data_IF_001319650132
#
_entry.id   IF_001319650132
#
_cell.length_a   1.000
_cell.length_b   1.000
_cell.length_c   1.000
_cell.angle_alpha   90.00
_cell.angle_beta   90.00
_cell.angle_gamma   90.00
#
_symmetry.space_group_name_H-M   'P 1'
#
loop_
_entity.id
_entity.type
_entity.pdbx_description
1 polymer ?
#
# COMPACT_ATOMS: atom_id res chain seq x y z
N UNK A 1 -5.93 -14.73 27.36
CA UNK A 1 -5.60 -13.93 26.24
C UNK A 1 -5.39 -12.38 27.26
N UNK A 2 -3.55 -12.51 27.32
CA UNK A 2 -3.47 -10.94 27.46
C UNK A 2 -3.23 -9.77 26.38
N UNK A 3 -3.24 -8.23 26.97
CA UNK A 3 -2.76 -7.71 25.23
C UNK A 3 -1.70 -6.64 26.39
N UNK A 4 -0.67 -6.16 25.28
CA UNK A 4 0.23 -5.07 25.96
C UNK A 4 0.30 -4.11 24.81
N UNK A 5 0.36 -2.86 25.43
CA UNK A 5 0.58 -1.80 24.18
C UNK A 5 2.10 -1.38 23.86
N UNK A 6 2.37 -1.54 22.90
CA UNK A 6 3.90 -1.25 22.54
C UNK A 6 3.95 0.56 22.36
N UNK A 7 4.55 1.32 22.86
CA UNK A 7 4.54 2.99 23.13
C UNK A 7 5.84 3.83 22.55
N UNK A 8 6.96 2.58 22.71
CA UNK A 8 8.24 3.20 21.98
C UNK A 8 8.97 2.25 21.49
N UNK A 9 10.11 2.99 20.79
CA UNK A 9 11.13 2.29 20.11
C UNK A 9 11.73 0.57 20.53
N UNK A 10 12.11 0.83 21.62
CA UNK A 10 12.48 -0.83 22.51
C UNK A 10 11.72 -1.59 22.51
N UNK A 11 10.28 -0.94 22.87
CA UNK A 11 9.61 -2.23 22.81
C UNK A 11 9.16 -2.55 21.40
N UNK A 12 9.15 -1.64 20.12
CA UNK A 12 8.48 -2.11 19.20
C UNK A 12 9.91 -3.06 18.64
N UNK A 13 10.96 -2.59 18.67
CA UNK A 13 12.33 -3.58 18.38
C UNK A 13 12.13 -5.00 19.04
N UNK A 14 11.43 -5.04 20.52
CA UNK A 14 11.62 -6.37 20.86
C UNK A 14 10.92 -7.37 20.72
N UNK A 15 10.01 -6.53 19.90
CA UNK A 15 8.65 -7.83 19.42
C UNK A 15 9.02 -8.10 17.93
N UNK A 16 10.51 -8.03 17.46
CA UNK A 16 10.60 -8.03 15.90
C UNK A 16 10.89 -9.58 15.47
N UNK A 17 11.06 -10.56 16.50
CA UNK A 17 11.52 -11.53 16.06
C UNK A 17 10.41 -12.45 16.10
N UNK A 18 8.89 -11.90 16.70
CA UNK A 18 7.65 -12.40 17.07
C UNK A 18 6.50 -11.92 16.05
N UNK A 19 6.94 -10.59 15.36
CA UNK A 19 6.58 -9.93 14.20
C UNK A 19 6.91 -10.73 12.86
N UNK A 20 8.12 -10.90 12.91
CA UNK A 20 8.80 -11.46 11.65
C UNK A 20 8.24 -13.16 11.24
N UNK A 21 7.65 -13.75 12.71
CA UNK A 21 7.67 -15.14 12.88
C UNK A 21 5.62 -14.73 12.49
N UNK A 22 5.15 -14.25 12.87
CA UNK A 22 3.53 -14.06 12.29
C UNK A 22 3.60 -13.51 11.09
N UNK A 23 4.54 -12.99 10.72
CA UNK A 23 4.18 -12.25 9.08
C UNK A 23 4.50 -13.19 7.92
N UNK A 24 5.21 -14.60 8.54
CA UNK A 24 5.46 -15.69 7.69
C UNK A 24 4.30 -16.49 7.63
N UNK A 25 3.74 -16.97 9.02
CA UNK A 25 2.22 -17.44 8.90
C UNK A 25 1.05 -17.26 8.36
N UNK A 26 0.95 -16.02 8.69
CA UNK A 26 -0.06 -15.11 8.28
C UNK A 26 -0.36 -14.89 6.75
N UNK A 27 -0.81 -15.54 5.93
CA UNK A 27 -1.15 -15.65 4.59
C UNK A 27 -1.73 -14.06 4.09
N UNK A 28 -2.94 -13.49 4.78
CA UNK A 28 -3.38 -12.04 4.94
C UNK A 28 -2.04 -11.13 4.61
N UNK A 29 -0.97 -11.64 5.34
CA UNK A 29 0.11 -10.10 5.05
C UNK A 29 0.49 -10.01 3.96
N UNK A 30 0.87 -8.58 3.31
CA UNK A 30 1.39 -8.14 2.68
C UNK A 30 2.71 -7.31 2.77
N UNK A 31 3.57 -7.00 1.87
CA UNK A 31 4.51 -6.50 2.29
C UNK A 31 3.99 -5.63 2.96
N UNK A 32 3.21 -4.59 2.77
CA UNK A 32 2.58 -3.27 3.91
C UNK A 32 2.83 -3.38 5.47
N UNK A 33 2.45 -4.60 5.70
CA UNK A 33 2.56 -5.38 7.36
C UNK A 33 3.91 -5.77 7.37
N UNK A 34 4.60 -6.10 6.83
CA UNK A 34 6.08 -6.41 7.37
C UNK A 34 6.62 -5.54 8.37
N UNK A 35 7.60 -6.24 9.25
CA UNK A 35 8.20 -5.98 10.43
C UNK A 35 9.43 -4.85 9.17
N UNK A 36 9.99 -4.90 8.61
CA UNK A 36 10.97 -4.45 7.71
C UNK A 36 10.33 -2.79 7.25
N UNK A 37 9.12 -2.86 6.81
CA UNK A 37 8.00 -1.77 6.33
C UNK A 37 7.52 -0.56 7.14
N UNK A 38 7.12 -1.75 7.93
CA UNK A 38 6.40 -0.75 9.64
C UNK A 38 7.83 -0.06 9.99
N UNK A 39 8.92 -0.48 10.58
CA UNK A 39 9.80 -0.18 11.65
C UNK A 39 10.69 0.99 10.86
N UNK A 40 10.69 1.10 9.82
CA UNK A 40 11.28 2.07 8.03
C UNK A 40 10.62 3.41 8.05
N UNK A 41 9.00 2.66 8.30
CA UNK A 41 7.93 3.98 8.19
C UNK A 41 7.93 4.90 9.48
N UNK A 42 8.16 4.19 11.33
CA UNK A 42 8.12 4.26 11.89
C UNK A 42 9.68 5.71 12.46
N UNK A 43 10.75 4.85 12.01
CA UNK A 43 11.90 5.82 12.09
C UNK A 43 12.38 6.97 11.09
N UNK A 44 11.25 6.85 10.27
CA UNK A 44 10.99 8.25 9.24
C UNK A 44 10.24 9.34 9.79
N UNK A 45 8.79 8.39 10.49
CA UNK A 45 7.65 10.09 10.31
C UNK A 45 7.27 10.08 11.86
N UNK A 46 7.76 8.65 12.91
CA UNK A 46 7.46 8.68 14.12
C UNK A 46 8.42 9.63 15.01
N UNK A 47 9.43 10.51 14.46
CA UNK A 47 9.85 11.57 14.89
C UNK A 47 8.65 12.64 14.91
N UNK A 48 7.68 12.45 13.86
CA UNK A 48 7.13 13.93 14.53
C UNK A 48 6.10 13.75 15.19
N UNK A 49 5.98 14.96 16.15
CA UNK A 49 5.65 15.12 17.45
C UNK A 49 4.16 15.39 17.61
N UNK A 50 3.21 14.96 16.46
CA UNK A 50 2.07 14.37 16.14
C UNK A 50 1.60 13.01 15.78
N UNK A 51 2.73 11.79 15.86
CA UNK A 51 2.30 10.98 16.06
C UNK A 51 3.15 10.14 17.30
N UNK A 52 2.17 8.97 17.54
CA UNK A 52 2.62 8.44 19.10
C UNK A 52 2.03 7.02 18.64
N UNK A 53 3.48 6.09 18.95
CA UNK A 53 3.35 4.63 18.59
C UNK A 53 2.15 4.25 19.52
N UNK A 54 1.62 2.68 19.20
CA UNK A 54 0.27 2.66 19.80
C UNK A 54 0.21 1.11 19.36
N UNK A 55 1.03 0.35 19.26
CA UNK A 55 1.20 -1.23 18.97
C UNK A 55 0.07 -2.04 19.99
N UNK A 56 -0.79 -2.81 19.34
CA UNK A 56 -1.58 -3.65 20.44
C UNK A 56 -0.81 -5.26 20.36
N UNK A 57 -0.64 -5.77 20.87
CA UNK A 57 0.45 -7.13 21.04
C UNK A 57 -0.67 -7.90 21.59
N UNK A 58 -1.24 -9.28 21.35
CA UNK A 58 -2.27 -10.26 22.12
C UNK A 58 -1.30 -11.28 22.06
N UNK A 59 -1.61 -11.90 23.51
CA UNK A 59 -0.46 -13.02 23.86
C UNK A 59 -1.35 -14.24 24.15
N UNK A 60 -1.26 -15.39 23.82
CA UNK A 60 -1.68 -16.56 24.79
C UNK A 60 -0.42 -17.45 24.83
N UNK A 61 -0.55 -18.23 26.50
CA UNK A 61 0.20 -18.48 26.70
C UNK A 61 1.88 -18.29 26.69
N UNK A 62 2.22 -16.99 27.07
CA UNK A 62 3.36 -16.08 26.59
C UNK A 62 3.97 -16.07 25.19
N UNK A 63 3.01 -16.51 24.47
CA UNK A 63 3.38 -16.38 23.20
C UNK A 63 2.52 -15.33 22.11
N UNK A 64 2.99 -14.35 21.35
CA UNK A 64 2.59 -13.45 20.70
C UNK A 64 1.20 -13.68 19.82
N UNK A 65 0.23 -14.01 19.77
CA UNK A 65 -0.57 -14.33 18.65
C UNK A 65 -1.33 -13.48 17.94
N UNK A 66 -1.21 -12.52 18.30
CA UNK A 66 -1.72 -10.91 17.23
C UNK A 66 -0.93 -9.71 17.43
N UNK A 67 -0.76 -9.62 16.53
CA UNK A 67 -0.48 -7.58 16.22
C UNK A 67 -1.34 -6.79 15.64
N UNK A 68 -2.06 -5.42 16.35
CA UNK A 68 -2.03 -4.29 15.51
C UNK A 68 -1.29 -3.46 15.26
N UNK A 69 -0.55 -3.45 14.01
CA UNK A 69 0.46 -2.12 13.48
C UNK A 69 -0.13 -0.74 14.00
N UNK A 70 -0.82 0.05 14.90
CA UNK A 70 -1.25 0.99 15.30
C UNK A 70 -0.58 2.21 15.62
N UNK A 71 -0.53 3.28 15.30
CA UNK A 71 -0.34 4.57 16.02
C UNK A 71 -1.72 5.61 16.40
N UNK A 72 -1.32 6.59 17.20
CA UNK A 72 -2.31 7.77 17.06
C UNK A 72 -1.55 8.68 16.56
N UNK A 73 -2.41 9.76 15.51
CA UNK A 73 -1.69 10.32 14.82
C UNK A 73 -3.00 11.98 15.15
N UNK A 74 -1.52 12.96 15.72
CA UNK A 74 -2.82 14.08 15.94
C UNK A 74 -3.08 14.51 14.74
N UNK A 75 -3.89 15.62 14.88
CA UNK A 75 -4.52 16.17 13.54
C UNK A 75 -5.20 18.04 14.24
N UNK A 76 -4.65 19.08 13.72
CA UNK A 76 -5.10 20.35 14.32
C UNK A 76 -5.89 20.38 13.23
N UNK A 77 -7.67 20.28 13.78
CA UNK A 77 -8.67 21.00 12.71
C UNK A 77 -9.07 22.54 13.80
N UNK A 78 -9.76 23.00 12.64
CA UNK A 78 -9.83 24.70 12.72
C UNK A 78 -10.28 24.60 14.16
N UNK A 79 -11.03 24.14 14.53
CA UNK A 79 -11.71 24.15 16.12
C UNK A 79 -11.44 22.98 17.22
N UNK A 80 -10.51 22.05 16.78
CA UNK A 80 -10.16 21.07 17.84
C UNK A 80 -8.65 20.63 17.53
N UNK A 81 -8.18 20.00 18.11
CA UNK A 81 -6.94 18.55 17.80
C UNK A 81 -8.14 17.58 17.79
N UNK A 82 -7.51 16.78 16.83
CA UNK A 82 -8.14 15.23 16.61
C UNK A 82 -7.28 13.83 16.86
N UNK A 83 -7.34 13.25 17.86
CA UNK A 83 -6.30 12.23 18.26
C UNK A 83 -7.06 11.19 17.09
N UNK A 84 -6.23 10.19 15.70
CA UNK A 84 -6.89 9.35 15.24
C UNK A 84 -6.09 8.48 15.43
N UNK A 85 -6.54 7.13 16.16
CA UNK A 85 -5.73 5.85 15.70
C UNK A 85 -5.95 5.68 14.85
N UNK A 86 -5.18 4.42 13.93
CA UNK A 86 -4.81 4.48 12.59
C UNK A 86 -3.52 3.26 12.46
N UNK A 87 -3.82 3.07 11.53
CA UNK A 87 -2.42 1.94 10.54
C UNK A 87 -1.76 2.89 11.08
N UNK A 88 -0.27 2.63 11.04
CA UNK A 88 1.26 3.14 11.35
C UNK A 88 1.76 3.25 9.89
N UNK A 89 1.86 2.34 8.94
CA UNK A 89 2.26 2.19 7.52
C UNK A 89 1.10 2.80 6.92
N UNK A 90 1.72 3.30 5.72
CA UNK A 90 0.49 3.72 4.25
C UNK A 90 0.71 2.79 3.79
N UNK A 91 -0.55 2.25 2.84
CA UNK A 91 -0.08 0.99 1.73
C UNK A 91 -1.48 0.94 0.76
N UNK A 92 -1.43 -0.06 0.14
CA UNK A 92 -2.99 -0.42 -0.60
C UNK A 92 -3.63 -1.40 0.56
N UNK A 93 -2.78 -2.14 1.07
CA UNK A 93 -3.22 -3.75 1.54
C UNK A 93 -2.69 -3.80 3.12
N UNK A 94 -3.62 -3.24 4.28
CA UNK A 94 -3.53 -3.28 5.55
C UNK A 94 -4.48 -4.10 6.22
N UNK A 95 -3.68 -4.96 7.40
CA UNK A 95 -4.54 -5.90 8.50
C UNK A 95 -3.71 -6.08 9.49
N UNK A 96 -4.45 -6.31 10.53
CA UNK A 96 -3.36 -7.13 11.55
C UNK A 96 -2.80 -8.45 11.26
N UNK A 97 -1.20 -8.73 12.06
CA UNK A 97 -0.67 -9.93 11.69
C UNK A 97 -1.41 -10.71 13.27
N UNK A 98 -1.81 -12.19 12.72
CA UNK A 98 -2.64 -13.18 13.22
C UNK A 98 -1.90 -14.66 13.37
N UNK A 99 -1.70 -15.44 14.17
CA UNK A 99 -1.49 -16.54 14.43
C UNK A 99 -2.31 -17.35 13.57
N UNK A 100 -2.02 -17.85 12.46
CA UNK A 100 -3.01 -18.75 11.60
C UNK A 100 -3.03 -20.24 12.02
N UNK A 101 -1.93 -20.72 13.31
CA UNK A 101 -1.95 -22.20 13.36
C UNK A 101 -2.90 -22.57 14.55
N UNK A 102 -3.38 -21.98 15.61
CA UNK A 102 -4.84 -22.30 16.01
C UNK A 102 -6.21 -22.33 15.95
N UNK A 103 -6.58 -21.61 14.86
CA UNK A 103 -7.92 -21.58 14.41
C UNK A 103 -8.96 -20.28 15.88
N UNK A 104 -7.92 -19.33 15.90
CA UNK A 104 -7.95 -18.50 17.45
C UNK A 104 -8.45 -17.00 16.82
N UNK A 105 -8.34 -16.79 15.22
CA UNK A 105 -8.39 -15.75 14.70
C UNK A 105 -8.78 -14.17 14.62
N UNK A 106 -10.49 -14.83 15.12
CA UNK A 106 -11.43 -14.11 15.56
C UNK A 106 -11.55 -13.82 17.25
N UNK A 107 -10.90 -14.37 18.11
CA UNK A 107 -10.84 -14.50 19.31
C UNK A 107 -9.52 -13.37 19.51
N UNK A 108 -8.52 -13.74 18.92
CA UNK A 108 -7.04 -12.29 18.97
C UNK A 108 -7.99 -11.06 18.25
N UNK A 109 -8.43 -11.25 17.28
CA UNK A 109 -8.86 -9.87 16.85
C UNK A 109 -9.85 -8.83 17.91
N UNK A 110 -10.93 -9.87 18.61
CA UNK A 110 -12.12 -9.74 19.70
C UNK A 110 -10.97 -8.98 20.51
N UNK A 111 -9.59 -9.66 21.27
CA UNK A 111 -8.77 -8.88 22.10
C UNK A 111 -7.95 -7.69 21.68
N UNK A 112 -7.75 -7.71 20.67
CA UNK A 112 -7.01 -6.53 19.89
C UNK A 112 -8.23 -5.42 20.46
N UNK A 113 -8.99 -5.54 19.68
CA UNK A 113 -10.32 -4.53 19.69
C UNK A 113 -10.97 -4.17 21.41
N UNK A 114 -10.71 -5.17 21.87
CA UNK A 114 -10.87 -5.11 23.50
C UNK A 114 -10.09 -4.29 23.80
N UNK A 115 -8.77 -4.39 23.82
CA UNK A 115 -7.75 -3.38 24.29
C UNK A 115 -7.59 -2.02 23.47
N UNK A 116 -7.74 -1.81 22.56
CA UNK A 116 -8.41 -0.41 21.63
C UNK A 116 -9.46 0.20 22.24
N UNK A 117 -10.70 -0.71 23.02
CA UNK A 117 -11.42 0.42 23.57
C UNK A 117 -10.86 0.39 25.31
N UNK A 118 -10.52 -0.20 25.64
CA UNK A 118 -10.34 0.08 27.07
C UNK A 118 -9.32 1.23 26.73
N UNK A 119 -8.51 1.43 26.15
CA UNK A 119 -7.50 2.77 26.26
C UNK A 119 -8.31 3.98 24.78
N UNK A 120 -9.72 4.60 25.16
CA UNK A 120 -10.08 5.13 24.51
C UNK A 120 -10.02 6.38 24.99
N UNK A 121 -9.68 6.47 26.38
CA UNK A 121 -9.15 7.90 26.44
C UNK A 121 -7.79 8.52 25.50
N UNK A 122 -7.40 7.93 25.24
CA UNK A 122 -6.16 7.92 24.18
C UNK A 122 -6.50 8.65 22.54
N UNK A 123 -7.44 8.20 22.18
CA UNK A 123 -8.21 8.49 20.83
C UNK A 123 -9.53 9.11 20.85
N UNK A 124 -9.78 9.79 19.63
CA UNK A 124 -11.07 10.68 19.58
C UNK A 124 -11.92 9.54 18.36
N UNK A 125 -11.16 9.24 17.23
CA UNK A 125 -11.43 8.35 15.79
C UNK A 125 -10.93 7.14 16.15
N UNK A 126 -11.29 5.86 15.90
CA UNK A 126 -10.82 4.91 14.81
C UNK A 126 -10.35 5.23 13.22
N UNK A 127 -9.63 4.95 12.52
CA UNK A 127 -9.97 5.06 11.53
C UNK A 127 -8.61 4.02 10.80
N UNK A 128 -9.07 2.68 10.33
CA UNK A 128 -8.34 1.91 9.38
C UNK A 128 -8.94 2.07 7.76
N UNK A 129 -8.07 2.83 7.12
CA UNK A 129 -8.06 2.40 5.57
C UNK A 129 -6.99 1.47 5.08
N UNK A 130 -7.89 0.96 3.86
CA UNK A 130 -7.32 0.16 2.78
C UNK A 130 -7.21 -1.23 3.64
N UNK A 131 -8.25 -1.41 4.09
CA UNK A 131 -8.46 -2.89 4.29
C UNK A 131 -8.57 -4.09 3.37
N UNK A 132 -7.82 -5.25 3.28
CA UNK A 132 -7.94 -6.17 2.41
C UNK A 132 -9.23 -6.81 2.51
N UNK A 133 -10.00 -7.47 1.61
CA UNK A 133 -11.25 -7.74 1.45
C UNK A 133 -11.42 -9.19 2.45
N UNK A 134 -10.04 -10.28 2.23
CA UNK A 134 -10.16 -11.44 2.50
C UNK A 134 -9.16 -11.86 3.89
N UNK A 135 -9.90 -10.75 4.68
CA UNK A 135 -8.60 -10.93 6.19
C UNK A 135 -9.84 -11.03 7.48
N UNK A 136 -9.24 -11.96 8.30
CA UNK A 136 -9.44 -12.13 9.58
C UNK A 136 -10.27 -11.04 10.20
N UNK A 137 -9.75 -9.58 9.90
CA UNK A 137 -9.72 -8.24 10.88
C UNK A 137 -11.33 -7.90 10.09
N UNK A 138 -11.08 -7.70 8.77
CA UNK A 138 -12.24 -7.63 7.78
C UNK A 138 -13.76 -8.14 8.27
N UNK A 139 -13.77 -9.62 8.16
CA UNK A 139 -14.64 -10.64 8.61
C UNK A 139 -15.05 -10.23 10.13
N UNK A 140 -14.33 -10.38 10.88
CA UNK A 140 -14.61 -9.54 12.28
C UNK A 140 -15.80 -8.15 12.44
N UNK A 141 -14.97 -6.89 11.52
CA UNK A 141 -15.69 -5.66 11.80
C UNK A 141 -17.14 -6.48 10.93
N UNK A 142 -17.59 -6.68 10.05
CA UNK A 142 -18.20 -7.18 9.06
C UNK A 142 -19.43 -7.46 10.13
N UNK A 143 -19.30 -8.70 10.79
CA UNK A 143 -19.81 -9.67 11.52
C UNK A 143 -20.22 -9.10 12.75
N UNK A 144 -19.73 -7.62 13.34
CA UNK A 144 -19.52 -7.19 14.37
C UNK A 144 -20.62 -6.04 14.52
N UNK A 145 -21.93 -5.98 15.08
CA UNK A 145 -23.18 -5.44 14.87
C UNK A 145 -22.56 -3.62 15.60
N UNK A 146 -21.88 -3.77 16.25
CA UNK A 146 -20.81 -2.51 16.95
C UNK A 146 -19.92 -1.91 16.22
N UNK A 147 -19.77 -2.59 14.98
CA UNK A 147 -18.16 -2.16 13.92
C UNK A 147 -18.99 -2.22 12.62
N UNK A 148 -19.69 -3.20 12.52
CA UNK A 148 -20.27 -3.29 11.01
C UNK A 148 -20.75 -1.60 10.24
N UNK A 149 -21.27 -1.10 10.97
CA UNK A 149 -21.63 0.18 10.40
C UNK A 149 -20.54 0.77 10.26
N UNK A 150 -19.47 1.10 10.84
CA UNK A 150 -18.52 1.59 10.12
C UNK A 150 -17.40 1.53 9.14
N UNK A 151 -18.04 0.03 8.78
CA UNK A 151 -17.20 -0.11 7.46
C UNK A 151 -17.75 0.25 6.09
N UNK A 152 -17.16 0.63 5.73
CA UNK A 152 -17.50 1.11 3.94
C UNK A 152 -16.58 0.33 3.20
N UNK A 153 -17.08 -0.07 1.63
CA UNK A 153 -15.95 0.02 0.27
C UNK A 153 -15.00 1.46 0.14
N UNK A 154 -13.86 0.99 -0.18
CA UNK A 154 -13.28 2.31 -0.48
C UNK A 154 -13.14 2.15 -2.00
N UNK A 155 -11.87 0.81 -2.27
CA UNK A 155 -12.10 0.82 -4.09
C UNK A 155 -11.40 -0.50 -4.56
N UNK A 156 -11.66 -0.68 -5.43
CA UNK A 156 -11.16 -2.36 -6.31
C UNK A 156 -9.43 -2.23 -6.60
N UNK A 157 -9.33 -3.16 -6.41
CA UNK A 157 -7.70 -3.51 -6.76
C UNK A 157 -7.66 -4.56 -7.45
N UNK A 158 -7.41 -4.34 -8.86
CA UNK A 158 -7.23 -5.36 -10.22
C UNK A 158 -6.31 -6.25 -9.81
N UNK A 159 -6.24 -7.46 -10.32
CA UNK A 159 -5.05 -8.36 -10.15
C UNK A 159 -4.99 -9.18 -10.90
N UNK A 160 -4.21 -9.47 -11.29
CA UNK A 160 -3.67 -10.90 -12.56
C UNK A 160 -2.64 -12.03 -12.10
N UNK A 161 -3.90 -13.15 -11.74
CA UNK A 161 -3.68 -14.15 -11.54
C UNK A 161 -2.71 -15.45 -12.65
N UNK A 162 -1.65 -15.41 -12.80
CA UNK A 162 -0.94 -16.02 -13.94
C UNK A 162 -1.48 -17.57 -14.08
N UNK A 163 -1.37 -17.94 -13.16
CA UNK A 163 -1.66 -19.40 -12.25
C UNK A 163 -2.59 -20.01 -13.11
N UNK A 164 -3.54 -19.28 -13.31
CA UNK A 164 -4.74 -19.64 -14.92
C UNK A 164 -4.79 -19.92 -16.36
N UNK A 165 -3.65 -18.91 -16.48
CA UNK A 165 -2.53 -19.89 -18.05
C UNK A 165 -1.45 -20.71 -17.51
N UNK A 166 -1.19 -21.51 -17.52
CA UNK A 166 0.02 -22.67 -17.17
C UNK A 166 1.12 -22.22 -18.43
N UNK A 167 0.97 -21.49 -19.15
CA UNK A 167 2.32 -20.98 -20.23
C UNK A 167 2.14 -19.95 -20.59
N UNK A 168 3.23 -19.32 -20.90
CA UNK A 168 3.22 -17.82 -21.69
C UNK A 168 2.24 -17.55 -22.98
N UNK A 169 2.16 -18.86 -23.81
CA UNK A 169 1.47 -19.26 -25.07
C UNK A 169 0.18 -19.03 -24.49
N UNK A 170 -0.37 -20.17 -23.53
CA UNK A 170 -1.63 -19.35 -23.13
C UNK A 170 -1.95 -18.42 -22.50
N UNK A 171 -1.14 -18.03 -21.92
CA UNK A 171 -1.55 -15.94 -21.42
C UNK A 171 -1.58 -15.30 -22.96
N UNK A 172 -0.72 -15.50 -23.60
CA UNK A 172 -0.70 -14.38 -25.42
C UNK A 172 -2.33 -14.67 -25.74
N UNK A 173 -2.46 -15.69 -25.91
CA UNK A 173 -3.93 -15.68 -26.61
C UNK A 173 -5.51 -15.35 -25.53
N UNK A 174 -5.25 -14.20 -24.91
CA UNK A 174 -5.88 -13.29 -24.54
C UNK A 174 -5.96 -11.92 -25.26
N UNK A 175 -7.42 -11.57 -25.65
CA UNK A 175 -7.77 -10.67 -26.38
C UNK A 175 -6.46 -9.48 -26.69
N UNK A 176 -6.20 -8.65 -25.28
CA UNK A 176 -5.42 -7.61 -25.05
C UNK A 176 -3.61 -8.00 -25.39
N UNK A 177 -3.81 -8.77 -25.40
CA UNK A 177 -2.40 -9.60 -25.82
C UNK A 177 -1.56 -9.18 -27.01
N UNK A 178 -2.25 -9.29 -28.21
CA UNK A 178 -1.88 -9.10 -29.58
C UNK A 178 -1.40 -8.05 -29.98
N UNK A 179 -2.34 -6.86 -28.95
CA UNK A 179 -1.80 -5.49 -29.48
C UNK A 179 -0.53 -5.21 -28.81
N UNK A 180 -0.25 -5.50 -27.51
CA UNK A 180 0.82 -5.42 -26.69
C UNK A 180 1.91 -5.88 -27.21
N UNK A 181 1.87 -7.03 -28.19
CA UNK A 181 2.76 -7.90 -28.35
C UNK A 181 3.28 -6.88 -29.83
N UNK A 182 2.43 -6.99 -30.91
CA UNK A 182 2.95 -5.74 -32.04
C UNK A 182 3.48 -4.64 -31.19
N UNK A 183 3.24 -3.59 -30.24
CA UNK A 183 4.14 -2.70 -29.17
C UNK A 183 5.40 -2.98 -29.28
N UNK A 184 5.77 -4.57 -28.54
CA UNK A 184 6.90 -4.95 -28.14
C UNK A 184 7.62 -5.00 -29.34
N UNK A 185 7.43 -5.91 -30.67
CA UNK A 185 7.75 -6.22 -31.73
C UNK A 185 8.34 -4.67 -32.29
N UNK A 186 7.51 -3.89 -32.30
CA UNK A 186 7.82 -2.67 -33.44
C UNK A 186 8.90 -1.72 -32.18
N UNK A 187 8.81 -2.01 -30.81
CA UNK A 187 10.05 -0.78 -30.23
C UNK A 187 11.33 -2.02 -30.65
N UNK A 188 10.96 -3.44 -30.04
CA UNK A 188 12.54 -3.72 -30.60
C UNK A 188 13.16 -3.69 -31.94
N UNK A 189 12.58 -3.16 -32.73
CA UNK A 189 12.93 -2.90 -34.18
C UNK A 189 13.40 -1.45 -34.08
N UNK A 190 12.98 -0.69 -33.76
CA UNK A 190 13.22 1.13 -33.71
C UNK A 190 14.21 1.56 -31.99
N UNK A 191 14.19 0.41 -31.28
CA UNK A 191 14.94 0.63 -30.15
C UNK A 191 15.94 -0.15 -29.60
N UNK A 192 17.12 -0.66 -29.84
CA UNK A 192 17.15 -1.62 -29.31
C UNK A 192 17.72 -1.39 -27.83
N UNK A 193 17.66 -2.41 -26.89
CA UNK A 193 17.11 -2.38 -25.47
C UNK A 193 17.47 -3.70 -25.01
N UNK A 194 18.11 -3.31 -23.29
CA UNK A 194 18.10 -4.77 -22.66
C UNK A 194 17.25 -4.75 -21.49
N UNK A 195 16.04 -5.84 -21.57
CA UNK A 195 15.70 -6.39 -20.31
C UNK A 195 16.54 -6.96 -19.30
N UNK A 196 16.58 -5.93 -17.39
CA UNK A 196 16.97 -6.44 -16.47
C UNK A 196 15.91 -6.14 -15.66
N UNK A 197 16.39 -7.04 -14.45
CA UNK A 197 15.70 -7.02 -13.07
C UNK A 197 16.97 -7.02 -12.17
N UNK A 198 17.00 -5.96 -11.29
CA UNK A 198 17.57 -6.12 -10.07
C UNK A 198 16.88 -5.67 -8.84
N UNK A 199 17.17 -6.34 -7.89
CA UNK A 199 16.94 -5.86 -6.45
C UNK A 199 17.49 -4.74 -5.50
N UNK A 200 16.95 -4.32 -4.61
CA UNK A 200 17.96 -3.45 -3.47
C UNK A 200 19.20 -4.21 -2.84
N UNK A 201 19.03 -5.24 -2.81
CA UNK A 201 20.41 -5.98 -2.36
C UNK A 201 21.54 -5.88 -3.38
N UNK A 202 21.00 -6.13 -4.82
CA UNK A 202 22.16 -6.38 -5.93
C UNK A 202 22.67 -5.14 -6.32
N UNK A 203 21.76 -4.14 -6.61
CA UNK A 203 22.37 -2.67 -7.27
C UNK A 203 22.00 -2.00 -6.18
N UNK A 204 23.07 -1.74 -5.58
CA UNK A 204 22.53 -0.22 -4.25
C UNK A 204 22.28 1.21 -4.96
N UNK A 205 22.92 0.96 -6.37
CA UNK A 205 22.90 2.43 -7.53
C UNK A 205 20.85 2.37 -8.07
N UNK A 206 20.40 1.51 -7.59
CA UNK A 206 18.77 1.47 -8.56
C UNK A 206 18.22 2.28 -7.68
N UNK A 207 17.89 2.68 -6.41
CA UNK A 207 17.59 3.87 -6.14
C UNK A 207 17.47 5.04 -6.79
N UNK A 208 19.19 5.44 -6.95
CA UNK A 208 18.91 6.83 -7.15
C UNK A 208 18.96 7.04 -8.82
N UNK A 209 19.16 6.21 -9.78
CA UNK A 209 18.72 5.85 -10.80
C UNK A 209 17.01 5.69 -11.22
N UNK A 210 16.48 5.44 -10.59
CA UNK A 210 14.83 5.56 -10.65
C UNK A 210 14.52 6.73 -10.54
N UNK A 211 15.07 7.37 -8.72
CA UNK A 211 14.72 8.56 -8.48
C UNK A 211 14.45 9.86 -9.30
N UNK A 212 15.97 9.30 -10.03
CA UNK A 212 16.48 10.51 -10.89
C UNK A 212 15.20 10.31 -12.39
N UNK A 213 14.97 9.48 -13.13
CA UNK A 213 14.32 9.48 -13.94
C UNK A 213 12.88 9.97 -13.05
N UNK A 214 11.92 9.47 -12.22
CA UNK A 214 11.25 10.10 -12.02
C UNK A 214 10.77 11.36 -11.69
N UNK A 215 11.96 12.08 -11.19
CA UNK A 215 11.80 13.69 -11.46
C UNK A 215 12.03 14.13 -12.88
N UNK A 216 12.33 13.47 -13.68
CA UNK A 216 12.40 14.27 -15.24
C UNK A 216 11.64 14.06 -15.89
N UNK A 217 11.01 12.87 -15.40
CA UNK A 217 9.13 12.55 -16.05
C UNK A 217 8.15 13.44 -15.63
N UNK A 218 8.50 14.17 -14.02
CA UNK A 218 7.80 14.74 -13.44
C UNK A 218 8.20 16.31 -14.27
N UNK A 219 9.07 16.83 -14.83
CA UNK A 219 9.47 18.16 -14.75
C UNK A 219 9.48 17.86 -16.66
N UNK A 220 9.10 17.09 -17.18
CA UNK A 220 8.71 16.78 -18.52
C UNK A 220 7.25 16.98 -18.93
N UNK A 221 6.40 16.20 -17.80
CA UNK A 221 5.02 15.99 -17.33
C UNK A 221 3.85 17.99 -17.14
N UNK A 222 5.02 18.18 -16.65
CA UNK A 222 5.01 19.76 -15.97
C UNK A 222 4.72 20.81 -16.81
N UNK A 223 6.35 20.57 -17.49
CA UNK A 223 6.69 21.61 -18.79
C UNK A 223 6.15 21.39 -20.24
N UNK A 224 5.87 20.09 -20.83
CA UNK A 224 5.64 20.03 -22.28
C UNK A 224 4.40 19.21 -22.34
N UNK A 225 3.29 18.88 -21.07
CA UNK A 225 2.31 18.13 -21.19
C UNK A 225 1.29 19.23 -20.34
N UNK A 226 1.66 19.71 -19.47
CA UNK A 226 1.03 21.11 -18.75
C UNK A 226 0.11 20.39 -17.36
N UNK A 227 0.74 19.30 -16.84
CA UNK A 227 0.44 19.06 -15.64
C UNK A 227 1.26 19.04 -14.73
N UNK A 228 1.14 20.22 -13.97
CA UNK A 228 0.99 21.28 -13.48
C UNK A 228 1.79 20.75 -11.58
N UNK A 229 0.04 19.91 -11.64
CA UNK A 229 -0.03 19.19 -10.35
C UNK A 229 0.70 17.84 -10.43
N UNK A 230 1.72 16.99 -11.56
CA UNK A 230 2.16 16.72 -11.06
C UNK A 230 3.65 16.09 -10.11
N UNK A 231 4.28 15.34 -8.99
CA UNK A 231 4.64 15.53 -8.14
C UNK A 231 5.67 13.57 -8.12
N UNK A 232 6.81 14.22 -7.94
CA UNK A 232 7.58 12.85 -7.65
C UNK A 232 7.14 12.72 -6.24
N UNK A 233 7.53 11.33 -6.13
CA UNK A 233 7.86 10.24 -5.04
C UNK A 233 9.23 10.94 -4.12
N UNK A 234 10.16 11.37 -4.96
CA UNK A 234 11.26 11.86 -4.51
C UNK A 234 11.78 13.07 -4.19
N UNK A 235 10.37 13.51 -4.13
CA UNK A 235 10.63 15.10 -3.99
C UNK A 235 10.97 15.63 -2.20
N UNK A 236 9.89 14.81 -1.76
CA UNK A 236 9.85 15.25 -0.36
C UNK A 236 11.43 14.63 0.33
N UNK A 237 12.13 15.21 0.99
CA UNK A 237 12.86 14.68 1.84
C UNK A 237 12.34 13.77 3.04
N UNK A 238 11.44 13.67 3.78
CA UNK A 238 11.19 12.48 4.96
C UNK A 238 10.88 11.43 3.91
N UNK A 239 10.11 11.93 2.80
CA UNK A 239 9.85 10.60 1.76
C UNK A 239 11.08 10.18 1.17
N UNK A 240 11.70 10.87 0.66
CA UNK A 240 13.36 9.99 0.17
C UNK A 240 13.73 9.20 1.11
N UNK A 241 14.19 9.66 2.39
CA UNK A 241 14.69 8.79 3.74
C UNK A 241 13.90 7.30 3.78
N UNK A 242 12.51 7.49 3.89
CA UNK A 242 12.02 6.62 3.91
C UNK A 242 11.88 5.25 2.63
N UNK A 243 12.06 5.52 1.88
CA UNK A 243 12.37 5.22 0.12
C UNK A 243 13.56 4.70 0.53
N UNK A 244 14.64 5.46 0.54
CA UNK A 244 16.03 5.01 0.95
C UNK A 244 16.44 3.62 1.65
N UNK A 245 15.86 3.60 2.81
CA UNK A 245 15.45 2.57 4.15
C UNK A 245 14.93 1.42 3.68
N UNK A 246 13.90 1.57 2.80
CA UNK A 246 13.15 0.51 1.59
C UNK A 246 14.47 -0.30 0.72
N UNK A 247 14.98 0.28 0.28
CA UNK A 247 15.52 -0.63 -0.89
C UNK A 247 16.67 -0.86 -0.43
N UNK A 248 17.37 -0.17 0.82
CA UNK A 248 18.56 -1.12 1.37
C UNK A 248 18.77 -2.39 1.87
N UNK A 249 19.42 -2.72 1.04
CA UNK A 249 19.64 -4.29 1.24
C UNK A 249 18.45 -5.03 0.73
N UNK A 250 17.13 -4.65 0.26
CA UNK A 250 15.94 -5.33 0.18
C UNK A 250 15.94 -5.99 -0.81
N UNK A 251 15.97 -7.77 -0.89
CA UNK A 251 15.61 -8.22 -1.81
C UNK A 251 14.10 -8.22 -2.20
N UNK A 252 13.04 -8.15 -1.34
CA UNK A 252 11.61 -7.87 -1.72
C UNK A 252 11.41 -6.83 -2.47
N UNK A 253 12.17 -5.67 -3.27
CA UNK A 253 12.07 -4.59 -3.41
C UNK A 253 12.73 -4.58 -5.17
N UNK A 254 11.60 -5.36 -5.75
CA UNK A 254 12.22 -6.13 -7.12
C UNK A 254 12.43 -4.64 -8.46
N UNK A 255 12.94 -4.73 -9.47
CA UNK A 255 12.76 -3.25 -10.23
C UNK A 255 13.06 -4.15 -11.54
N UNK A 256 12.07 -3.77 -12.59
CA UNK A 256 12.52 -4.20 -14.09
C UNK A 256 12.33 -3.16 -15.04
N UNK A 257 13.63 -3.28 -15.39
CA UNK A 257 14.30 -1.88 -16.58
C UNK A 257 14.18 -2.46 -17.78
N UNK A 258 13.93 -1.44 -18.74
CA UNK A 258 14.47 -1.79 -20.07
C UNK A 258 15.46 -1.04 -19.98
N UNK A 259 16.50 -0.89 -20.51
CA UNK A 259 17.89 0.08 -20.71
C UNK A 259 18.34 0.22 -22.54
N UNK A 260 18.67 1.12 -22.65
CA UNK A 260 19.43 1.53 -23.86
C UNK A 260 21.08 0.61 -24.42
N UNK A 261 21.75 0.82 -25.30
CA UNK A 261 22.69 0.20 -25.48
C UNK A 261 23.86 1.13 -24.43
N UNK A 262 23.88 2.33 -23.91
CA UNK A 262 24.27 2.84 -23.09
C UNK A 262 24.69 2.93 -21.48
N UNK A 263 23.49 2.17 -21.36
CA UNK A 263 22.81 1.33 -20.10
C UNK A 263 21.99 2.62 -19.52
N UNK A 264 21.40 3.91 -19.99
CA UNK A 264 20.33 4.28 -19.45
C UNK A 264 18.82 3.90 -19.54
N UNK A 265 17.97 3.86 -18.32
CA UNK A 265 16.73 3.46 -18.31
C UNK A 265 16.05 3.86 -19.57
N UNK A 266 15.40 3.54 -20.38
CA UNK A 266 14.03 3.92 -21.18
C UNK A 266 13.07 3.64 -19.96
N UNK A 267 12.84 3.23 -19.27
CA UNK A 267 10.94 2.56 -18.49
C UNK A 267 11.35 1.90 -17.31
N UNK A 268 11.20 2.08 -16.32
CA UNK A 268 11.25 1.18 -15.10
C UNK A 268 10.02 0.79 -14.48
N UNK A 269 10.16 -0.59 -13.69
CA UNK A 269 8.45 -0.66 -13.09
C UNK A 269 8.93 -1.35 -11.78
N UNK A 270 9.12 -0.61 -10.11
CA UNK A 270 9.46 -1.30 -9.33
C UNK A 270 7.98 -1.92 -8.24
N UNK A 271 8.45 -3.39 -8.25
CA UNK A 271 7.38 -3.86 -7.29
C UNK A 271 7.75 -4.92 -5.81
N UNK A 272 6.72 -4.86 -4.66
CA UNK A 272 6.99 -5.21 -3.82
C UNK A 272 6.93 -6.52 -4.22
N UNK A 273 7.67 -7.74 -4.36
CA UNK A 273 7.81 -8.93 -3.97
C UNK A 273 7.54 -9.62 -2.98
N UNK A 274 6.13 -9.99 -2.17
CA UNK A 274 6.23 -10.65 -1.05
C UNK A 274 5.10 -11.58 -1.06
N UNK A 275 5.82 -13.20 -0.81
CA UNK A 275 4.89 -14.80 -0.87
C UNK A 275 4.63 -14.75 -2.59
N UNK A 276 3.53 -15.09 -2.95
CA UNK A 276 2.93 -15.28 -4.32
C UNK A 276 2.67 -14.08 -4.78
N UNK A 277 2.82 -12.68 -4.19
CA UNK A 277 2.58 -11.56 -4.92
C UNK A 277 3.51 -10.51 -5.25
N UNK A 278 2.89 -10.10 -6.70
CA UNK A 278 4.10 -8.98 -7.32
C UNK A 278 3.35 -7.65 -7.38
N UNK A 279 3.52 -7.08 -5.81
CA UNK A 279 2.17 -5.24 -5.60
C UNK A 279 3.45 -4.42 -6.66
N UNK A 280 2.80 -4.17 -7.81
CA UNK A 280 3.12 -2.60 -8.50
C UNK A 280 3.11 -1.90 -7.65
N UNK A 281 4.08 -0.54 -7.54
CA UNK A 281 4.42 0.03 -6.64
C UNK A 281 4.48 1.27 -7.13
N UNK A 282 5.86 1.22 -8.15
CA UNK A 282 6.19 2.74 -8.81
C UNK A 282 6.65 2.17 -10.62
N UNK A 283 6.54 3.17 -11.33
CA UNK A 283 6.72 3.19 -12.28
C UNK A 283 7.32 4.68 -13.23
N UNK A 284 8.39 4.61 -14.04
CA UNK A 284 8.15 5.74 -14.39
C UNK A 284 9.47 6.15 -15.99
N UNK A 285 9.35 6.87 -16.51
CA UNK A 285 9.93 6.80 -17.85
C UNK A 285 10.86 7.56 -18.34
N UNK A 286 12.07 7.45 -18.96
CA UNK A 286 13.24 8.91 -19.52
C UNK A 286 12.06 9.41 -20.60
N UNK A 287 12.26 10.82 -20.31
CA UNK A 287 11.82 11.52 -21.55
C UNK A 287 12.07 11.87 -22.97
N UNK A 288 13.83 11.08 -22.77
CA UNK A 288 14.00 10.81 -24.43
C UNK A 288 12.82 10.28 -25.42
N UNK A 289 12.04 8.79 -24.77
CA UNK A 289 11.22 8.20 -24.99
C UNK A 289 9.62 9.01 -24.97
N UNK A 290 9.56 10.09 -25.11
CA UNK A 290 8.40 9.75 -24.42
C UNK A 290 7.44 9.90 -25.63
N UNK A 291 8.01 9.97 -26.83
CA UNK A 291 7.03 9.78 -28.21
C UNK A 291 6.69 8.53 -28.64
N UNK A 292 7.29 7.53 -27.95
CA UNK A 292 7.05 6.04 -28.26
C UNK A 292 5.65 6.36 -26.88
N UNK A 293 4.75 5.35 -28.02
CA UNK A 293 3.25 4.61 -27.57
C UNK A 293 3.47 3.62 -26.58
N UNK A 294 2.53 3.73 -25.43
CA UNK A 294 2.64 2.23 -24.78
C UNK A 294 4.34 1.54 -23.90
N UNK A 295 4.88 2.62 -23.40
CA UNK A 295 6.17 1.99 -22.98
C UNK A 295 5.46 0.94 -21.62
N UNK A 296 4.68 1.69 -20.81
CA UNK A 296 4.21 0.89 -19.70
C UNK A 296 3.37 -0.56 -19.97
N UNK A 297 3.01 -0.91 -21.40
CA UNK A 297 2.37 -2.18 -21.69
C UNK A 297 3.42 -3.16 -22.40
N UNK A 298 4.92 -2.11 -22.68
CA UNK A 298 6.09 -2.93 -23.38
C UNK A 298 6.72 -3.43 -21.70
N UNK A 299 7.05 -3.00 -21.38
CA UNK A 299 7.65 -3.26 -19.76
C UNK A 299 6.59 -4.59 -19.39
N UNK A 300 5.53 -4.29 -19.02
CA UNK A 300 4.63 -5.45 -18.70
C UNK A 300 5.00 -6.74 -19.32
N UNK A 301 4.40 -6.40 -20.42
CA UNK A 301 5.03 -7.60 -21.24
C UNK A 301 6.45 -8.44 -21.02
N UNK A 302 7.37 -7.44 -20.82
CA UNK A 302 8.82 -8.19 -20.99
C UNK A 302 8.69 -8.76 -19.23
N UNK A 303 8.22 -8.33 -18.35
CA UNK A 303 8.08 -8.75 -17.09
C UNK A 303 7.08 -9.59 -16.60
N UNK A 304 6.18 -9.89 -17.85
CA UNK A 304 5.17 -11.32 -17.36
C UNK A 304 6.11 -12.31 -18.11
N UNK A 305 6.65 -12.22 -19.16
CA UNK A 305 7.62 -13.03 -20.06
C UNK A 305 8.38 -14.06 -19.07
N UNK A 306 9.11 -13.08 -18.52
CA UNK A 306 10.21 -13.25 -17.16
C UNK A 306 9.66 -14.03 -15.79
N UNK A 307 8.48 -13.62 -15.71
CA UNK A 307 7.61 -14.16 -14.79
C UNK A 307 7.48 -15.75 -14.68
N UNK A 308 7.18 -15.84 -16.10
CA UNK A 308 6.80 -17.01 -16.78
C UNK A 308 8.35 -17.89 -16.63
N UNK A 309 9.38 -17.55 -16.85
CA UNK A 309 10.87 -18.37 -17.11
C UNK A 309 11.39 -18.33 -15.93
N UNK A 310 11.18 -17.56 -15.01
CA UNK A 310 11.39 -17.31 -13.55
C UNK A 310 10.67 -16.60 -12.70
N UNK A 311 9.87 -17.17 -11.87
CA UNK A 311 8.45 -17.12 -10.88
C UNK A 311 9.10 -16.59 -9.87
N UNK A 312 8.67 -15.17 -9.45
CA UNK A 312 9.33 -14.43 -8.30
C UNK A 312 7.37 -14.41 -7.94
N UNK A 313 6.88 -14.97 -8.27
CA UNK A 313 5.21 -15.14 -7.62
C UNK A 313 3.86 -15.27 -8.82
N UNK A 314 3.28 -15.60 -8.65
CA UNK A 314 1.91 -15.82 -9.69
C UNK A 314 1.13 -14.99 -10.15
N UNK A 315 0.94 -14.08 -8.77
CA UNK A 315 -0.14 -12.96 -8.81
C UNK A 315 -0.08 -11.54 -8.85
N UNK A 316 0.06 -11.09 -10.20
CA UNK A 316 0.33 -9.78 -10.77
C UNK A 316 -0.63 -8.46 -9.89
N UNK A 317 -0.26 -7.92 -8.70
CA UNK A 317 -1.34 -6.80 -8.29
C UNK A 317 -0.99 -5.16 -8.45
N UNK A 318 -1.61 -4.63 -9.10
CA UNK A 318 -1.99 -3.71 -9.41
C UNK A 318 -2.35 -2.24 -9.22
N UNK A 319 -2.71 -2.57 -7.41
CA UNK A 319 -2.84 -1.73 -6.51
C UNK A 319 -4.47 -1.30 -6.40
N UNK A 320 -4.38 -0.43 -5.49
CA UNK A 320 -5.67 0.39 -5.08
C UNK A 320 -5.94 1.09 -6.12
N UNK A 321 -7.14 0.97 -6.47
CA UNK A 321 -8.05 2.46 -7.37
C UNK A 321 -8.00 1.64 -8.49
N UNK A 322 -9.41 1.89 -9.41
CA UNK A 322 -10.53 1.51 -10.26
C UNK A 322 -9.41 2.56 -11.84
N UNK A 323 -8.94 2.39 -11.88
CA UNK A 323 -8.02 2.81 -13.04
C UNK A 323 -8.28 2.11 -14.54
N UNK A 324 -8.77 2.99 -15.14
CA UNK A 324 -9.32 2.05 -16.62
C UNK A 324 -7.74 1.28 -17.73
N UNK A 325 -6.90 1.55 -17.06
CA UNK A 325 -5.72 0.91 -17.80
C UNK A 325 -5.55 -0.43 -16.75
N UNK A 326 -5.47 -0.40 -15.72
CA UNK A 326 -5.47 -1.19 -14.82
C UNK A 326 -6.09 -2.95 -15.38
N UNK A 327 -7.33 -2.49 -15.71
CA UNK A 327 -8.38 -3.54 -16.51
C UNK A 327 -8.30 -3.89 -17.85
N UNK A 328 -7.32 -3.17 -18.44
CA UNK A 328 -6.58 -3.53 -20.10
C UNK A 328 -6.05 -5.15 -19.58
N UNK A 329 -5.60 -5.41 -18.66
CA UNK A 329 -5.06 -6.86 -17.87
C UNK A 329 -5.85 -7.50 -17.44
N UNK A 330 -6.62 -7.28 -16.86
CA UNK A 330 -7.60 -8.36 -16.04
C UNK A 330 -8.80 -8.09 -15.75
N UNK A 331 -9.62 -9.14 -15.83
CA UNK A 331 -10.88 -8.76 -15.29
C UNK A 331 -11.41 -9.11 -13.80
N UNK A 332 -10.33 -9.07 -13.32
CA UNK A 332 -10.38 -9.45 -11.59
C UNK A 332 -10.02 -9.02 -10.77
N UNK A 333 -10.81 -8.95 -9.87
CA UNK A 333 -10.21 -7.71 -8.92
C UNK A 333 -10.26 -7.93 -7.17
N UNK A 334 -9.45 -7.71 -6.40
CA UNK A 334 -10.80 -7.60 -4.85
C UNK A 334 -10.77 -6.28 -4.71
N UNK A 335 -11.22 -6.77 -3.45
CA UNK A 335 -12.38 -4.85 -2.66
C UNK A 335 -11.27 -4.18 -1.26
N UNK A 336 -10.34 -3.18 -1.20
CA UNK A 336 -10.24 -2.62 -0.07
C UNK A 336 -11.12 -2.02 0.45
N UNK A 337 -11.85 -1.61 1.71
CA UNK A 337 -12.50 -1.46 2.82
C UNK A 337 -11.67 -0.40 3.55
N UNK A 338 -12.65 0.35 4.49
CA UNK A 338 -11.95 1.69 5.30
C UNK A 338 -12.79 0.68 6.73
N UNK A 339 -12.70 1.07 7.45
CA UNK A 339 -13.74 1.20 9.03
C UNK A 339 -13.64 2.88 9.76
N UNK A 340 -14.25 3.09 10.32
CA UNK A 340 -14.14 4.75 11.05
C UNK A 340 -14.88 4.25 11.89
N UNK A 341 -14.72 4.84 13.25
CA UNK A 341 -15.64 4.34 14.47
C UNK A 341 -14.78 6.18 15.14
N UNK A 342 -16.08 6.48 15.99
CA UNK A 342 -16.24 7.90 16.69
C UNK A 342 -16.15 7.51 18.39
N UNK A 343 -14.92 8.20 18.81
CA UNK A 343 -15.44 8.28 20.27
C UNK A 343 -16.25 8.94 21.28
N UNK A 344 -17.85 8.35 20.71
CA UNK A 344 -18.72 8.90 21.04
C UNK A 344 -18.76 9.31 23.23
N UNK A 345 -17.87 8.83 24.19
CA UNK A 345 -17.93 9.04 25.27
C UNK A 345 -17.28 10.67 25.80
N UNK A 346 -16.57 11.14 24.59
CA UNK A 346 -16.15 11.90 24.61
C UNK A 346 -17.33 13.48 24.22
N UNK A 347 -17.43 14.32 25.34
CA UNK A 347 -17.93 15.71 25.40
C UNK A 347 -17.57 16.34 23.96
N UNK A 348 -15.93 16.53 23.89
CA UNK A 348 -15.60 17.25 22.74
C UNK A 348 -16.14 16.92 21.21
N UNK A 349 -15.95 15.46 21.24
CA UNK A 349 -16.14 14.77 20.13
C UNK A 349 -17.68 15.05 19.45
N UNK A 350 -18.55 14.63 20.43
CA UNK A 350 -20.06 15.28 20.45
C UNK A 350 -20.42 16.59 20.11
N UNK A 351 -19.24 17.58 20.52
CA UNK A 351 -19.59 18.91 20.03
C UNK A 351 -19.25 19.29 18.72
N UNK A 352 -17.80 18.43 18.25
CA UNK A 352 -17.05 18.91 17.16
C UNK A 352 -17.90 18.11 15.96
N UNK A 353 -18.60 16.95 16.21
CA UNK A 353 -19.65 16.37 14.92
C UNK A 353 -20.87 17.17 14.47
N UNK A 354 -21.58 17.67 15.78
CA UNK A 354 -22.87 18.51 15.99
C UNK A 354 -22.18 19.68 15.10
N UNK A 355 -20.78 20.74 15.07
CA UNK A 355 -20.71 21.55 14.57
C UNK A 355 -20.73 20.99 12.73
N UNK A 356 -19.68 20.11 12.48
CA UNK A 356 -19.44 19.56 11.30
C UNK A 356 -20.74 18.95 10.70
N UNK A 357 -21.85 18.22 10.98
CA UNK A 357 -23.70 18.39 11.05
C UNK A 357 -23.81 19.85 10.68
N UNK A 358 -23.96 20.88 11.30
CA UNK A 358 -24.27 22.17 11.02
C UNK A 358 -23.81 22.96 9.94
N UNK A 359 -22.60 22.27 9.81
CA UNK A 359 -22.13 22.91 8.66
C UNK A 359 -22.11 22.48 7.25
N UNK A 360 -22.19 21.14 7.34
CA UNK A 360 -22.74 20.56 6.11
C UNK A 360 -24.11 21.16 5.57
N UNK A 361 -25.35 21.25 6.82
CA UNK A 361 -26.72 21.41 6.59
C UNK A 361 -26.91 23.32 5.88
N UNK A 362 -25.80 24.14 6.63
CA UNK A 362 -25.61 25.34 5.83
C UNK A 362 -24.85 26.02 4.50
N UNK A 363 -23.84 24.57 4.06
CA UNK A 363 -23.70 24.34 2.76
C UNK A 363 -24.79 23.86 2.06
N UNK A 364 -25.53 22.97 1.78
CA UNK A 364 -26.69 22.36 1.32
C UNK A 364 -27.79 23.75 1.13
N UNK A 365 -28.04 24.27 2.14
CA UNK A 365 -29.06 25.39 2.25
C UNK A 365 -28.23 26.52 1.21
N UNK A 366 -26.88 26.66 1.43
CA UNK A 366 -26.37 28.22 0.54
C UNK A 366 -26.41 27.24 -1.09
N UNK A 367 -26.44 26.05 -1.59
CA UNK A 367 -26.14 25.22 -2.74
C UNK A 367 -27.62 25.84 -3.06
N UNK A 368 -28.57 24.97 -2.35
CA UNK A 368 -29.84 25.29 -3.00
C UNK A 368 -30.37 27.19 -3.08
N UNK A 369 -29.87 27.64 -2.26
CA UNK A 369 -30.22 29.37 -2.64
C UNK A 369 -29.91 29.59 -3.73
N UNK A 370 -28.32 29.31 -4.22
CA UNK A 370 -27.13 29.83 -5.65
C UNK A 370 -28.07 28.97 -6.86
N UNK A 371 -29.04 27.54 -6.85
CA UNK A 371 -29.42 26.85 -7.68
C UNK A 371 -30.78 27.11 -8.29
N UNK A 372 -31.66 28.63 -7.28
CA UNK A 372 -32.63 29.34 -7.81
C UNK A 372 -32.40 30.67 -8.08
#
# INVERSE_FOLDING_TARGET
MNTKIVTDIEGFLGIKDDWERLERQDEDVTYYSTFHFNYSWWLTFGKNASHKLFIVCCYQDNRLTGIAPLMIKRTDKKITKLDTLCFMGRGDYLTFLLDKSGQHELKTVKALFAAIEEHKAEWDKVELTHLASDTSLLYYLLRHDKYNPGVSYLTSCPRLDLSQYPTYEQFTKLGLYPRARKCVEKFRKEVPYRFRVVDGSEDKSIYDRIAWIHKQERDYLRSQKNRSERRSLFDDKENEEFLKRLFEGNERLVTFLLENEEGEIIIYRTCYVYKDNIHGWNTGYSPKYAHIHSLSDIIMIEMIQYLYERPLGSKIDFGAGSYPWKFKWTSQFTASYSFTKWNMSSRRIKTYLFFQKMKGLLRTVRGELYAR
#
